data_IF_333064130226
#
_entry.id   IF_333064130226
#
_cell.length_a   1.000
_cell.length_b   1.000
_cell.length_c   1.000
_cell.angle_alpha   90.00
_cell.angle_beta   90.00
_cell.angle_gamma   90.00
#
_symmetry.space_group_name_H-M   'P 1'
#
loop_
_entity.id
_entity.type
_entity.pdbx_description
1 polymer ?
#
# COMPACT_ATOMS: atom_id res chain seq x y z
N UNK A 1 -32.65 14.70 -41.79
CA UNK A 1 -32.66 14.66 -40.20
C UNK A 1 -31.43 13.49 -39.47
N UNK A 2 -30.02 13.70 -39.62
CA UNK A 2 -29.38 12.84 -38.70
C UNK A 2 -29.15 13.02 -37.34
N UNK A 3 -29.70 12.37 -36.71
CA UNK A 3 -29.40 12.59 -35.43
C UNK A 3 -27.96 12.24 -34.94
N UNK A 4 -27.36 13.26 -34.60
CA UNK A 4 -25.93 13.38 -33.67
C UNK A 4 -26.52 12.54 -32.34
N UNK A 5 -25.50 11.63 -32.47
CA UNK A 5 -25.33 10.52 -31.31
C UNK A 5 -24.67 11.98 -30.03
N UNK A 6 -24.44 11.75 -29.08
CA UNK A 6 -23.56 12.08 -27.86
C UNK A 6 -22.41 11.19 -28.17
N UNK A 7 -21.39 11.85 -28.15
CA UNK A 7 -19.94 11.11 -28.25
C UNK A 7 -19.66 11.13 -26.96
N UNK A 8 -20.01 9.92 -26.03
CA UNK A 8 -19.53 9.81 -24.58
C UNK A 8 -17.92 10.08 -24.88
N UNK A 9 -17.41 10.99 -23.98
CA UNK A 9 -16.19 11.75 -23.78
C UNK A 9 -15.43 10.50 -23.02
N UNK A 10 -14.59 9.66 -23.33
CA UNK A 10 -13.89 8.74 -23.10
C UNK A 10 -12.77 9.71 -21.88
N UNK A 11 -13.28 9.41 -20.55
CA UNK A 11 -12.29 10.17 -19.53
C UNK A 11 -11.09 9.38 -19.52
N UNK A 12 -9.98 9.24 -19.71
CA UNK A 12 -8.87 8.96 -19.26
C UNK A 12 -8.69 8.05 -17.65
N UNK A 13 -8.21 7.36 -17.17
CA UNK A 13 -8.32 6.68 -15.80
C UNK A 13 -6.85 6.80 -15.43
N UNK A 14 -5.87 7.52 -16.09
CA UNK A 14 -4.22 7.86 -15.67
C UNK A 14 -3.86 9.11 -16.72
N UNK A 15 -2.90 9.81 -15.89
CA UNK A 15 -2.66 10.72 -16.11
C UNK A 15 -1.32 11.36 -15.71
N UNK A 16 -0.31 11.13 -16.61
CA UNK A 16 0.99 11.81 -15.77
C UNK A 16 1.50 12.82 -15.84
N UNK A 17 2.15 13.54 -14.91
CA UNK A 17 2.79 15.13 -14.44
C UNK A 17 2.95 16.22 -15.67
N UNK A 18 2.64 16.46 -16.34
CA UNK A 18 2.01 17.47 -17.53
C UNK A 18 0.54 16.93 -17.85
N UNK A 19 -0.02 16.50 -17.96
CA UNK A 19 -1.22 16.23 -18.23
C UNK A 19 -2.04 16.40 -17.11
N UNK A 20 -1.72 15.68 -16.01
CA UNK A 20 -2.28 15.19 -14.68
C UNK A 20 -2.37 16.93 -14.25
N UNK A 21 -0.96 18.14 -14.32
CA UNK A 21 -1.52 19.39 -13.43
C UNK A 21 -2.00 19.97 -14.47
N UNK A 22 -1.99 19.94 -16.01
CA UNK A 22 -3.04 20.33 -16.46
C UNK A 22 -4.37 20.49 -16.61
N UNK A 23 -5.17 18.82 -16.18
CA UNK A 23 -6.23 18.39 -16.07
C UNK A 23 -6.46 18.96 -14.57
N UNK A 24 -5.58 19.53 -13.49
CA UNK A 24 -5.70 19.34 -11.87
C UNK A 24 -5.96 21.21 -12.39
N UNK A 25 -5.86 21.91 -12.84
CA UNK A 25 -5.71 23.11 -13.14
C UNK A 25 -6.95 23.61 -13.72
N UNK A 26 -7.48 22.51 -14.90
CA UNK A 26 -8.74 22.66 -15.21
C UNK A 26 -9.99 22.41 -14.12
N UNK A 27 -9.58 21.44 -13.40
CA UNK A 27 -10.67 21.16 -12.27
C UNK A 27 -10.74 21.85 -10.94
N UNK A 28 -9.74 23.13 -11.29
CA UNK A 28 -10.10 23.99 -9.78
C UNK A 28 -9.28 23.06 -8.67
N UNK A 29 -8.23 22.57 -8.68
CA UNK A 29 -7.71 21.90 -7.44
C UNK A 29 -6.58 23.20 -7.10
N UNK A 30 -6.87 22.72 -5.56
CA UNK A 30 -5.78 23.89 -4.79
C UNK A 30 -4.12 23.36 -5.29
N UNK A 31 -3.55 24.16 -6.25
CA UNK A 31 -1.49 23.70 -6.65
C UNK A 31 -1.18 24.60 -5.79
N UNK A 32 -0.83 23.78 -5.06
CA UNK A 32 0.55 24.32 -3.99
C UNK A 32 2.27 24.74 -5.14
N UNK A 33 1.85 25.88 -4.87
CA UNK A 33 3.36 26.37 -5.67
C UNK A 33 4.29 25.94 -5.00
N UNK A 34 5.40 25.34 -5.21
CA UNK A 34 6.81 25.48 -4.41
C UNK A 34 7.56 26.71 -4.22
N UNK A 35 6.92 27.58 -3.26
CA UNK A 35 7.38 28.60 -2.65
C UNK A 35 8.63 28.30 -1.02
N UNK A 36 10.07 28.58 -1.63
CA UNK A 36 10.53 28.82 -0.28
C UNK A 36 9.96 29.06 0.95
N UNK A 37 9.41 28.82 1.57
CA UNK A 37 8.81 29.91 3.13
C UNK A 37 9.14 28.80 3.72
N UNK A 38 10.35 29.56 4.71
CA UNK A 38 10.88 29.33 5.63
C UNK A 38 10.00 29.52 6.85
N UNK A 39 8.91 28.32 7.34
CA UNK A 39 8.35 28.80 8.66
C UNK A 39 9.03 27.68 10.05
N UNK A 40 9.50 28.04 10.76
CA UNK A 40 10.49 27.58 11.47
C UNK A 40 8.87 26.68 12.44
N UNK A 41 9.06 25.54 12.45
CA UNK A 41 8.45 25.01 13.26
C UNK A 41 9.31 23.88 13.32
N UNK A 42 10.41 23.72 14.79
CA UNK A 42 11.12 22.39 14.73
C UNK A 42 10.24 21.10 14.50
N UNK A 43 10.28 20.66 13.23
CA UNK A 43 10.01 18.96 12.82
C UNK A 43 11.29 18.37 11.94
N UNK A 44 12.39 17.61 12.63
CA UNK A 44 13.62 17.29 12.06
C UNK A 44 13.64 16.74 10.77
N UNK A 45 13.07 17.73 9.78
CA UNK A 45 13.30 17.36 8.29
C UNK A 45 14.79 16.75 8.14
N UNK A 46 14.81 15.37 7.47
CA UNK A 46 15.87 14.33 7.31
C UNK A 46 17.21 15.37 6.36
N UNK A 47 18.42 15.62 7.12
CA UNK A 47 19.11 16.34 6.59
C UNK A 47 20.02 15.95 5.49
N UNK A 48 19.63 16.91 4.26
CA UNK A 48 19.70 16.90 2.63
C UNK A 48 21.45 16.68 2.76
N UNK A 49 22.62 15.87 2.67
CA UNK A 49 23.82 16.48 2.30
C UNK A 49 24.55 16.80 1.35
N UNK A 50 24.86 17.57 1.27
CA UNK A 50 26.10 18.22 0.22
C UNK A 50 26.85 17.26 -0.37
N UNK A 51 27.06 17.57 -1.83
CA UNK A 51 28.31 17.26 -2.59
C UNK A 51 29.03 17.82 -2.31
N UNK A 52 30.41 17.32 -1.36
CA UNK A 52 31.92 17.88 -1.52
C UNK A 52 32.49 17.02 -2.43
N UNK A 53 33.16 17.56 -3.66
CA UNK A 53 34.17 16.95 -4.48
C UNK A 53 35.41 15.73 -4.03
N UNK A 54 35.94 14.83 -4.74
CA UNK A 54 36.72 14.19 -4.64
C UNK A 54 38.35 15.00 -5.12
N UNK A 55 39.04 14.81 -4.41
CA UNK A 55 40.46 14.80 -4.68
C UNK A 55 41.03 12.93 -4.59
N UNK A 56 42.01 12.83 -5.47
CA UNK A 56 42.66 11.17 -5.42
C UNK A 56 43.37 10.67 -4.38
N UNK A 57 43.41 9.12 -4.84
CA UNK A 57 44.65 8.12 -4.62
C UNK A 57 45.20 7.96 -3.38
N UNK A 58 44.32 6.36 -3.69
CA UNK A 58 45.65 4.95 -2.89
C UNK A 58 46.05 4.83 -1.60
N UNK A 59 45.63 3.28 -1.46
CA UNK A 59 46.33 2.76 -0.60
C UNK A 59 45.54 2.18 0.53
N UNK A 60 45.76 0.67 0.34
CA UNK A 60 44.96 -0.51 1.86
C UNK A 60 45.40 -0.36 2.99
N UNK A 61 44.57 -0.50 4.01
CA UNK A 61 44.65 -1.21 5.28
C UNK A 61 43.55 -1.69 5.58
N UNK A 62 43.12 -2.94 5.77
CA UNK A 62 42.15 -3.48 7.11
C UNK A 62 42.37 -3.00 8.10
N UNK A 63 41.08 -2.40 8.76
CA UNK A 63 40.73 -1.85 10.46
C UNK A 63 39.49 -2.35 10.00
N UNK A 64 39.34 -3.32 11.67
CA UNK A 64 38.40 -3.62 12.77
C UNK A 64 37.11 -2.14 12.96
N UNK A 65 36.10 -2.76 12.62
CA UNK A 65 34.75 -1.72 12.18
C UNK A 65 34.67 -2.05 14.28
N UNK A 66 35.11 -1.18 14.97
CA UNK A 66 34.20 -1.26 16.63
C UNK A 66 33.19 -1.44 16.74
N UNK A 67 32.46 -2.65 16.99
CA UNK A 67 31.11 -2.67 16.97
C UNK A 67 30.55 -1.62 18.75
N UNK A 68 29.98 -0.19 17.89
CA UNK A 68 29.72 0.46 18.77
C UNK A 68 28.39 -0.16 19.96
N UNK A 69 28.73 -0.13 20.71
CA UNK A 69 27.87 -0.46 22.41
C UNK A 69 26.97 0.54 22.07
N UNK A 70 25.89 0.42 21.43
CA UNK A 70 24.32 1.54 21.41
C UNK A 70 23.75 1.27 22.44
N UNK A 71 23.40 2.36 23.90
CA UNK A 71 22.48 2.18 24.28
C UNK A 71 21.11 1.86 23.98
N UNK A 72 19.87 1.03 24.97
CA UNK A 72 18.46 1.11 24.46
C UNK A 72 17.95 2.30 24.42
N UNK A 73 18.26 3.26 23.17
CA UNK A 73 17.31 4.59 22.91
C UNK A 73 16.25 3.83 22.03
N UNK A 74 14.91 4.05 21.96
CA UNK A 74 14.29 3.44 21.28
C UNK A 74 14.27 4.01 19.50
N UNK A 75 14.41 3.10 19.02
CA UNK A 75 15.11 3.38 17.24
C UNK A 75 13.81 3.71 17.48
N UNK A 76 14.02 5.31 16.74
CA UNK A 76 12.70 5.85 16.39
C UNK A 76 12.43 5.49 14.74
N UNK A 77 10.47 4.82 14.94
CA UNK A 77 10.15 3.78 13.23
C UNK A 77 10.32 5.13 12.50
N UNK A 78 11.61 4.88 11.35
CA UNK A 78 11.31 5.76 9.83
C UNK A 78 9.82 5.31 9.07
N UNK A 79 9.36 6.48 9.30
CA UNK A 79 7.90 5.86 8.27
C UNK A 79 8.28 6.09 7.45
N UNK A 80 7.21 4.97 6.01
CA UNK A 80 7.49 4.95 4.71
C UNK A 80 6.73 5.90 4.12
N UNK A 81 7.11 6.71 2.74
CA UNK A 81 6.49 7.36 1.75
C UNK A 81 5.34 7.11 1.57
N UNK A 82 4.31 6.19 1.98
CA UNK A 82 3.53 5.36 1.42
C UNK A 82 2.04 5.49 2.19
N UNK A 83 1.01 5.92 1.87
CA UNK A 83 -0.17 5.81 2.24
C UNK A 83 -1.35 5.51 1.69
N UNK A 84 -2.63 4.81 2.21
CA UNK A 84 -3.58 4.36 1.67
C UNK A 84 -4.80 4.49 2.68
N UNK A 85 -6.31 4.63 1.88
CA UNK A 85 -7.43 4.28 3.06
C UNK A 85 -8.42 3.93 1.92
N UNK A 86 -9.15 2.87 2.85
CA UNK A 86 -10.23 2.41 2.20
C UNK A 86 -11.43 3.13 3.00
N UNK A 87 -12.45 3.43 2.51
CA UNK A 87 -13.71 3.93 3.00
C UNK A 87 -14.91 3.26 2.62
N UNK A 88 -15.98 2.85 3.26
CA UNK A 88 -17.42 2.76 2.96
C UNK A 88 -18.42 3.27 2.95
N UNK A 89 -19.34 3.60 2.40
CA UNK A 89 -20.57 4.99 2.74
C UNK A 89 -21.46 3.78 3.36
N UNK A 90 -22.86 4.79 3.59
CA UNK A 90 -23.94 4.01 4.56
C UNK A 90 -25.05 3.41 3.15
N UNK A 91 -24.39 3.36 2.00
CA UNK A 91 -25.17 2.46 0.95
C UNK A 91 -24.32 1.85 0.44
N UNK A 92 -22.95 1.25 1.33
CA UNK A 92 -22.27 0.30 1.10
C UNK A 92 -21.47 0.32 -0.03
N UNK A 93 -21.16 1.15 -0.90
CA UNK A 93 -20.13 1.11 -1.72
C UNK A 93 -19.19 1.87 -1.28
N UNK A 94 -18.01 1.23 -1.91
CA UNK A 94 -16.82 0.83 -1.61
C UNK A 94 -15.78 1.69 -2.26
N UNK A 95 -14.78 2.72 -1.59
CA UNK A 95 -13.86 3.05 -2.36
C UNK A 95 -12.11 3.53 -1.83
N UNK A 96 -11.36 2.82 -2.76
CA UNK A 96 -9.89 2.94 -2.28
C UNK A 96 -9.22 4.17 -2.63
N UNK A 97 -7.78 4.48 -2.10
CA UNK A 97 -6.83 4.83 -2.31
C UNK A 97 -5.37 4.60 -1.84
N UNK A 98 -4.27 5.31 -2.63
CA UNK A 98 -2.86 5.35 -1.97
C UNK A 98 -2.46 6.36 -2.28
N UNK A 99 -1.67 6.69 -2.38
CA UNK A 99 -0.50 8.34 -2.36
C UNK A 99 0.87 7.32 -1.93
N UNK A 100 2.10 7.91 -2.27
CA UNK A 100 3.51 7.45 -2.46
C UNK A 100 3.88 8.23 -3.14
N UNK A 101 5.07 9.00 -2.05
CA UNK A 101 6.72 10.01 -2.44
C UNK A 101 7.62 9.15 -3.55
N UNK A 102 7.28 7.50 -3.65
CA UNK A 102 8.20 6.60 -4.10
C UNK A 102 9.72 6.89 -3.28
N UNK A 103 10.73 5.41 -3.36
CA UNK A 103 11.64 5.38 -2.93
C UNK A 103 13.16 6.74 -3.10
N UNK A 104 13.24 6.68 -2.32
CA UNK A 104 14.25 7.99 -2.44
C UNK A 104 15.46 8.16 -3.38
N UNK A 105 16.17 9.20 -3.72
CA UNK A 105 16.73 9.52 -4.72
C UNK A 105 16.61 8.49 -6.44
N UNK A 106 14.70 8.35 -6.38
CA UNK A 106 14.62 7.44 -7.76
C UNK A 106 14.26 8.76 -8.90
N UNK A 107 14.81 8.24 -10.18
CA UNK A 107 15.00 8.85 -11.80
C UNK A 107 13.50 9.36 -11.64
N UNK A 108 13.73 10.67 -12.15
CA UNK A 108 12.71 11.45 -12.06
C UNK A 108 11.81 10.62 -13.62
N UNK A 109 10.48 10.70 -13.60
CA UNK A 109 9.37 9.93 -13.88
C UNK A 109 9.43 8.59 -13.50
N UNK A 110 10.37 8.02 -12.27
CA UNK A 110 9.61 6.34 -12.14
C UNK A 110 8.34 6.77 -11.07
N UNK A 111 7.86 5.87 -11.53
CA UNK A 111 6.20 5.46 -11.14
C UNK A 111 6.53 4.45 -10.24
N UNK A 112 5.53 4.30 -9.24
CA UNK A 112 5.54 3.37 -7.90
C UNK A 112 4.18 2.99 -8.52
N UNK A 113 3.86 1.72 -7.35
CA UNK A 113 2.96 1.15 -6.57
C UNK A 113 1.17 2.23 -7.17
N UNK A 114 2.34 3.20 -6.10
CA UNK A 114 0.16 3.58 -5.78
C UNK A 114 -0.19 4.76 -6.66
N UNK A 115 0.79 4.77 -7.82
CA UNK A 115 0.06 5.39 -9.36
C UNK A 115 -0.60 4.47 -9.85
N UNK A 116 -0.93 2.70 -10.29
CA UNK A 116 -1.16 2.10 -10.58
C UNK A 116 -2.23 1.12 -10.29
N UNK A 117 -3.48 1.30 -10.70
CA UNK A 117 -4.76 0.52 -10.54
C UNK A 117 -4.41 -1.03 -10.47
N UNK A 118 -4.51 -1.64 -9.13
CA UNK A 118 -4.52 -3.24 -9.40
C UNK A 118 -3.03 -3.53 -8.62
N UNK A 119 -2.10 -2.19 -8.65
CA UNK A 119 -1.07 -2.84 -7.56
C UNK A 119 -1.00 -2.16 -6.22
N UNK A 120 -1.26 -0.86 -6.27
CA UNK A 120 -0.91 0.01 -5.22
C UNK A 120 -2.51 -0.13 -4.29
N UNK A 121 -3.83 0.15 -5.20
CA UNK A 121 -4.91 -0.29 -4.44
C UNK A 121 -6.10 -0.91 -5.77
N UNK A 122 -6.94 -1.69 -5.30
CA UNK A 122 -7.73 -2.47 -5.97
C UNK A 122 -9.14 -2.63 -5.16
N UNK A 123 -10.18 -2.30 -5.42
CA UNK A 123 -11.98 -2.16 -5.81
C UNK A 123 -12.15 -3.80 -6.01
N UNK A 124 -12.50 -4.65 -5.47
CA UNK A 124 -13.54 -5.79 -6.14
C UNK A 124 -15.07 -5.19 -5.69
N UNK A 125 -15.80 -5.05 -6.66
CA UNK A 125 -17.26 -3.93 -6.67
C UNK A 125 -18.02 -5.33 -6.11
N UNK A 126 -18.91 -4.41 -5.47
CA UNK A 126 -20.55 -5.98 -5.43
C UNK A 126 -21.12 -6.08 -6.83
N UNK A 127 -21.48 -7.66 -7.23
CA UNK A 127 -22.36 -7.79 -8.00
C UNK A 127 -23.75 -7.02 -7.69
N UNK A 128 -24.58 -6.73 -9.00
CA UNK A 128 -25.73 -6.38 -8.67
C UNK A 128 -27.10 -7.02 -8.40
N UNK A 129 -26.70 -8.09 -8.63
CA UNK A 129 -27.33 -9.72 -7.95
C UNK A 129 -26.62 -10.04 -6.79
N UNK A 130 -25.71 -9.63 -6.19
CA UNK A 130 -25.18 -10.78 -4.92
C UNK A 130 -26.38 -10.40 -4.23
N UNK A 131 -27.03 -11.20 -3.10
CA UNK A 131 -27.63 -11.08 -1.75
C UNK A 131 -26.53 -10.90 -0.84
N UNK A 132 -25.33 -11.12 -0.74
CA UNK A 132 -24.45 -11.04 0.16
C UNK A 132 -23.96 -9.65 0.15
N UNK A 133 -23.95 -9.07 -0.58
CA UNK A 133 -23.34 -7.74 -0.72
C UNK A 133 -22.08 -7.69 -0.77
N UNK A 134 -21.39 -8.68 -0.99
CA UNK A 134 -19.96 -8.96 -1.03
C UNK A 134 -19.28 -7.85 -2.09
N UNK A 135 -18.17 -7.13 -1.26
CA UNK A 135 -17.22 -5.99 -1.98
C UNK A 135 -15.94 -6.11 -1.18
N UNK A 136 -14.96 -6.16 -1.62
CA UNK A 136 -13.39 -6.01 -1.19
C UNK A 136 -12.50 -5.15 -1.68
N UNK A 137 -11.66 -4.55 -1.02
CA UNK A 137 -10.66 -3.22 -1.29
C UNK A 137 -9.62 -3.76 -0.80
N UNK A 138 -8.53 -3.41 -1.70
CA UNK A 138 -7.23 -3.77 -0.78
C UNK A 138 -6.09 -3.16 -0.93
N UNK A 139 -5.47 -1.90 -0.45
CA UNK A 139 -4.22 -1.32 -0.65
C UNK A 139 -2.73 -1.46 0.09
N UNK A 140 -1.77 -1.23 -0.39
CA UNK A 140 -0.49 -2.24 -0.16
C UNK A 140 0.81 -0.90 0.19
N UNK A 141 1.52 -1.27 0.93
CA UNK A 141 2.97 -0.49 0.94
C UNK A 141 3.63 -1.42 0.44
N UNK A 142 4.91 -0.80 0.56
CA UNK A 142 6.34 -2.14 0.21
C UNK A 142 7.25 -1.55 -0.53
N UNK A 143 8.10 -2.84 -0.87
CA UNK A 143 8.86 -2.46 -2.07
C UNK A 143 8.15 -2.64 -3.30
N UNK A 144 8.58 -1.33 -4.35
CA UNK A 144 7.66 -1.46 -5.42
C UNK A 144 7.48 -2.40 -6.32
N UNK A 145 9.03 -2.06 -7.15
CA UNK A 145 8.96 -3.27 -7.91
C UNK A 145 8.24 -4.64 -8.05
N UNK A 146 8.21 -5.23 -6.76
CA UNK A 146 7.60 -6.42 -6.23
C UNK A 146 6.10 -6.25 -6.63
N UNK A 147 5.55 -5.32 -6.05
CA UNK A 147 4.06 -5.29 -5.36
C UNK A 147 3.89 -5.02 -6.81
N UNK A 148 4.01 -4.56 -8.23
CA UNK A 148 3.60 -4.77 -9.45
C UNK A 148 3.96 -5.65 -10.24
N UNK A 149 5.15 -6.48 -9.78
CA UNK A 149 5.31 -7.74 -10.48
C UNK A 149 4.05 -8.95 -10.30
N UNK A 150 3.91 -9.24 -8.89
CA UNK A 150 2.66 -9.26 -8.60
C UNK A 150 1.30 -8.91 -8.35
N UNK A 151 1.29 -7.88 -8.96
CA UNK A 151 -0.32 -7.35 -8.78
C UNK A 151 -0.88 -7.21 -7.48
N UNK A 152 -0.36 -6.84 -6.07
CA UNK A 152 -0.30 -7.17 -5.28
C UNK A 152 -1.92 -6.87 -4.25
N UNK A 153 -2.20 -5.44 -4.61
CA UNK A 153 -3.45 -4.87 -4.56
C UNK A 153 -4.54 -6.09 -5.08
N UNK A 154 -4.65 -6.38 -6.59
CA UNK A 154 -5.63 -6.89 -7.10
C UNK A 154 -5.91 -8.38 -6.89
N UNK A 155 -4.26 -8.85 -6.32
CA UNK A 155 -4.40 -10.24 -5.84
C UNK A 155 -4.95 -10.31 -4.85
N UNK A 156 -4.14 -10.05 -3.51
CA UNK A 156 -5.08 -9.74 -2.29
C UNK A 156 -6.92 -9.14 -2.42
N UNK A 157 -7.18 -8.94 -3.00
CA UNK A 157 -8.82 -8.11 -3.17
C UNK A 157 -9.43 -9.59 -3.65
N UNK A 158 -9.11 -10.20 -4.89
CA UNK A 158 -9.42 -10.97 -5.22
C UNK A 158 -9.66 -12.39 -4.30
N UNK A 159 -8.45 -12.66 -3.71
CA UNK A 159 -8.01 -13.97 -2.63
C UNK A 159 -9.51 -13.53 -1.53
N UNK A 160 -9.43 -12.73 -0.83
CA UNK A 160 -10.63 -12.59 0.09
C UNK A 160 -12.08 -12.27 -0.58
N UNK A 161 -12.44 -11.63 -1.62
CA UNK A 161 -13.33 -11.72 -2.28
C UNK A 161 -14.16 -12.99 -2.25
N UNK A 162 -12.85 -13.83 -3.25
CA UNK A 162 -13.49 -15.38 -3.28
C UNK A 162 -13.44 -16.38 -2.35
N UNK A 163 -12.73 -16.02 -1.28
CA UNK A 163 -12.51 -17.27 -0.14
C UNK A 163 -11.02 -17.70 -0.65
N UNK A 164 -9.97 -17.14 -1.53
CA UNK A 164 -9.36 -18.50 -1.63
C UNK A 164 -7.77 -18.23 -1.69
N UNK A 165 -6.97 -19.44 -1.34
CA UNK A 165 -5.47 -19.36 -1.72
C UNK A 165 -4.85 -19.66 -2.71
N UNK A 166 -3.52 -20.10 -2.87
CA UNK A 166 -2.44 -20.71 -3.70
C UNK A 166 -2.53 -22.39 -3.61
N UNK A 167 -3.36 -22.84 -3.70
CA UNK A 167 -2.83 -24.79 -3.85
C UNK A 167 -1.45 -25.02 -4.34
N UNK A 168 -0.88 -26.03 -3.63
CA UNK A 168 0.70 -26.98 -4.04
C UNK A 168 0.70 -26.99 -5.59
N UNK A 169 -0.37 -27.14 -6.36
CA UNK A 169 -0.20 -27.36 -7.92
C UNK A 169 -0.70 -25.73 -8.51
N UNK A 170 -0.73 -25.00 -7.99
CA UNK A 170 -0.93 -23.94 -8.50
C UNK A 170 -1.96 -23.10 -8.57
N UNK A 171 -3.15 -23.97 -8.41
CA UNK A 171 -4.08 -23.80 -8.90
C UNK A 171 -4.82 -23.17 -7.62
N UNK A 172 -6.08 -22.31 -7.42
CA UNK A 172 -6.30 -21.89 -6.30
C UNK A 172 -7.53 -22.52 -5.66
N UNK A 173 -8.01 -22.66 -4.33
CA UNK A 173 -8.46 -23.49 -3.37
C UNK A 173 -9.11 -22.69 -2.83
N UNK A 174 -10.24 -23.33 -1.93
CA UNK A 174 -11.20 -22.41 -0.88
C UNK A 174 -10.56 -22.74 0.08
N UNK A 175 -10.77 -21.67 0.82
CA UNK A 175 -10.52 -21.14 2.22
C UNK A 175 -11.11 -20.09 2.71
N UNK A 176 -11.63 -20.71 4.05
CA UNK A 176 -12.83 -19.87 4.71
C UNK A 176 -12.01 -19.17 5.86
N UNK A 177 -10.59 -19.69 6.11
CA UNK A 177 -10.05 -18.78 6.86
C UNK A 177 -10.22 -17.08 6.77
N UNK A 178 -10.28 -16.18 5.99
CA UNK A 178 -10.08 -14.80 5.98
C UNK A 178 -8.42 -14.55 6.33
N UNK A 179 -8.19 -14.79 7.91
CA UNK A 179 -6.69 -14.77 8.23
C UNK A 179 -5.82 -15.57 7.87
N UNK A 180 -6.34 -16.64 7.14
CA UNK A 180 -4.62 -17.72 6.56
C UNK A 180 -5.10 -17.68 4.96
N UNK A 181 -6.02 -16.82 4.64
CA UNK A 181 -5.76 -16.17 3.41
C UNK A 181 -5.06 -14.93 3.10
N UNK A 182 -4.58 -14.04 4.21
CA UNK A 182 -3.67 -13.03 4.60
C UNK A 182 -2.49 -13.37 4.46
N UNK A 183 -2.60 -14.80 5.40
CA UNK A 183 -0.88 -15.16 5.53
C UNK A 183 -0.45 -15.49 4.11
N UNK A 184 -1.43 -16.67 3.13
CA UNK A 184 -0.65 -17.18 2.36
C UNK A 184 -0.66 -16.17 0.96
N UNK A 185 -1.17 -14.86 1.18
CA UNK A 185 -1.16 -13.97 0.30
C UNK A 185 0.64 -13.36 0.48
N UNK A 186 0.66 -13.36 1.54
CA UNK A 186 2.41 -12.67 1.58
C UNK A 186 3.29 -13.60 1.19
N UNK A 187 3.18 -15.35 1.53
CA UNK A 187 3.50 -16.44 1.77
C UNK A 187 3.48 -17.24 0.33
N UNK A 188 2.70 -16.98 -0.34
CA UNK A 188 2.76 -17.63 -1.71
C UNK A 188 2.50 -17.12 -2.79
N UNK A 189 1.64 -15.50 -2.57
CA UNK A 189 1.39 -15.07 -3.76
C UNK A 189 2.74 -13.70 -4.11
N UNK A 190 2.84 -13.53 -3.34
CA UNK A 190 4.15 -12.43 -2.69
C UNK A 190 5.56 -12.95 -3.20
N UNK A 191 5.61 -13.27 -1.68
CA UNK A 191 7.10 -13.99 -1.43
C UNK A 191 8.12 -15.10 -2.14
N UNK A 192 6.93 -15.87 -2.18
CA UNK A 192 7.22 -17.36 -3.57
C UNK A 192 7.24 -17.14 -5.07
N UNK A 193 6.36 -15.75 -5.07
CA UNK A 193 6.59 -15.72 -6.34
C UNK A 193 8.41 -15.24 -7.06
N UNK A 194 8.23 -16.04 -7.96
CA UNK A 194 9.41 -15.93 -8.87
C UNK A 194 10.37 -15.01 -9.53
N UNK A 195 9.53 -13.76 -9.39
CA UNK A 195 10.05 -12.36 -9.41
C UNK A 195 10.52 -11.15 -8.26
N UNK A 196 9.71 -12.32 -7.30
CA UNK A 196 10.17 -11.55 -5.80
C UNK A 196 11.29 -12.59 -5.13
N UNK A 197 11.50 -13.53 -4.99
CA UNK A 197 12.05 -14.52 -4.31
C UNK A 197 13.32 -15.02 -5.27
N UNK A 198 13.77 -14.73 -6.15
CA UNK A 198 14.77 -14.47 -7.14
C UNK A 198 15.57 -13.27 -7.76
N UNK A 199 14.65 -11.94 -7.01
CA UNK A 199 15.42 -10.87 -7.09
C UNK A 199 16.25 -10.66 -6.20
N UNK A 200 17.70 -9.36 -6.41
CA UNK A 200 18.04 -8.98 -5.26
C UNK A 200 18.43 -8.42 -4.33
N UNK A 201 17.04 -7.76 -4.52
CA UNK A 201 16.77 -6.45 -3.34
C UNK A 201 15.30 -7.67 -2.92
N UNK A 202 15.53 -7.14 -1.39
CA UNK A 202 14.33 -7.72 -0.25
C UNK A 202 13.28 -7.50 -0.51
N UNK A 203 12.06 -8.59 -0.53
CA UNK A 203 10.84 -8.18 -0.83
C UNK A 203 10.01 -8.11 0.96
N UNK A 204 9.41 -7.17 0.92
CA UNK A 204 9.33 -5.87 1.71
C UNK A 204 7.27 -5.60 1.42
N UNK A 205 6.18 -6.09 2.04
CA UNK A 205 4.74 -5.93 1.93
C UNK A 205 4.40 -5.45 3.23
N UNK A 206 3.30 -5.14 3.19
CA UNK A 206 2.14 -4.52 4.28
C UNK A 206 1.23 -4.19 3.38
N UNK A 207 -0.12 -4.45 3.45
CA UNK A 207 -1.66 -5.12 2.71
C UNK A 207 -2.27 -5.10 3.96
N UNK A 208 -3.49 -4.11 3.34
CA UNK A 208 -4.63 -3.37 4.44
C UNK A 208 -5.94 -4.23 3.41
N UNK A 209 -7.08 -4.82 3.86
CA UNK A 209 -8.11 -5.19 3.28
C UNK A 209 -9.39 -4.81 3.97
N UNK A 210 -10.46 -4.34 2.95
CA UNK A 210 -11.64 -4.40 4.17
C UNK A 210 -12.81 -5.36 2.96
N UNK A 211 -13.53 -5.74 3.81
CA UNK A 211 -14.45 -6.89 2.68
C UNK A 211 -15.89 -6.22 4.04
N UNK A 212 -16.50 -6.29 3.05
CA UNK A 212 -17.83 -5.92 3.33
C UNK A 212 -18.84 -7.10 2.75
N UNK A 213 -19.76 -7.47 3.88
CA UNK A 213 -21.29 -8.50 3.21
C UNK A 213 -21.70 -8.58 4.24
N UNK A 214 -22.95 -9.20 4.07
CA UNK A 214 -24.46 -9.06 4.95
C UNK A 214 -24.50 -8.86 6.25
N UNK A 215 -23.25 -9.40 6.91
CA UNK A 215 -22.94 -9.93 8.01
C UNK A 215 -21.98 -9.22 9.08
N UNK A 216 -21.57 -7.69 8.63
CA UNK A 216 -20.87 -6.59 8.85
C UNK A 216 -19.78 -6.37 7.61
N UNK A 217 -18.64 -5.31 8.71
CA UNK A 217 -17.31 -5.13 7.90
C UNK A 217 -16.15 -5.48 8.72
N UNK A 218 -14.77 -6.01 8.15
CA UNK A 218 -14.42 -6.86 8.48
C UNK A 218 -13.04 -6.19 7.74
N UNK A 219 -12.13 -5.05 8.49
CA UNK A 219 -11.09 -4.99 8.79
C UNK A 219 -9.78 -5.99 8.39
N UNK A 220 -8.82 -6.40 7.78
CA UNK A 220 -7.78 -7.11 7.86
C UNK A 220 -6.78 -6.70 7.41
N UNK A 221 -5.60 -6.57 7.92
CA UNK A 221 -4.39 -6.72 7.65
C UNK A 221 -3.29 -7.57 7.92
N UNK A 222 -2.17 -7.55 6.68
CA UNK A 222 -1.07 -8.45 7.10
C UNK A 222 0.40 -7.86 6.48
N UNK A 223 1.85 -8.35 7.11
CA UNK A 223 2.93 -7.21 6.77
C UNK A 223 4.25 -8.66 6.86
N UNK A 224 5.18 -8.58 6.48
CA UNK A 224 6.12 -8.98 6.66
C UNK A 224 7.49 -7.89 7.16
N UNK A 225 7.23 -6.48 6.76
CA UNK A 225 7.75 -5.38 7.36
C UNK A 225 7.73 -5.37 9.18
N UNK A 226 9.30 -4.90 9.53
CA UNK A 226 9.17 -4.39 11.17
C UNK A 226 8.04 -4.17 11.54
N UNK A 227 7.78 -2.86 11.07
CA UNK A 227 5.92 -2.27 11.54
C UNK A 227 5.32 -2.25 10.14
N UNK A 228 3.97 -1.91 10.75
CA UNK A 228 2.97 -1.29 9.83
C UNK A 228 2.14 -0.98 10.41
N UNK A 229 1.68 0.63 10.46
CA UNK A 229 0.76 1.47 11.24
C UNK A 229 -0.32 1.39 10.54
N UNK A 230 -1.28 1.62 11.51
CA UNK A 230 -3.23 1.17 10.56
C UNK A 230 -3.66 1.99 11.56
N UNK A 231 -5.11 2.56 11.20
CA UNK A 231 -5.84 3.06 11.71
C UNK A 231 -7.59 2.71 10.84
N UNK A 232 -8.56 2.63 11.89
CA UNK A 232 -10.17 2.52 11.64
C UNK A 232 -10.97 2.69 12.67
N UNK A 233 -11.89 3.44 12.01
CA UNK A 233 -13.08 4.06 12.43
C UNK A 233 -14.28 3.82 11.87
N UNK A 234 -15.62 3.13 12.73
CA UNK A 234 -17.03 2.79 12.40
C UNK A 234 -17.50 4.44 12.50
N UNK A 235 -18.57 4.63 11.63
CA UNK A 235 -19.30 5.38 11.54
C UNK A 235 -20.09 5.67 13.35
N UNK A 236 -20.36 4.80 13.84
CA UNK A 236 -21.32 5.19 14.83
C UNK A 236 -19.79 4.62 16.31
N UNK A 237 -18.56 4.96 15.91
CA UNK A 237 -17.96 5.04 17.11
C UNK A 237 -17.32 6.29 17.20
N UNK A 238 -16.89 6.92 18.44
CA UNK A 238 -16.77 8.09 18.98
C UNK A 238 -15.48 8.25 18.65
N UNK A 239 -14.32 7.76 18.64
CA UNK A 239 -13.11 7.45 18.43
C UNK A 239 -12.59 6.64 17.48
N UNK A 240 -11.54 7.07 16.81
CA UNK A 240 -10.28 6.01 16.03
C UNK A 240 -9.76 5.01 16.69
N UNK A 241 -9.68 3.84 16.35
CA UNK A 241 -9.00 2.82 16.89
C UNK A 241 -7.31 3.12 15.78
N UNK A 242 -6.33 3.19 16.54
CA UNK A 242 -5.01 3.16 15.88
C UNK A 242 -3.92 2.09 16.62
N UNK A 243 -3.44 1.30 15.52
CA UNK A 243 -2.49 0.43 16.06
C UNK A 243 -1.05 0.52 15.12
N UNK A 244 -0.08 0.39 15.64
CA UNK A 244 1.55 0.21 15.13
C UNK A 244 1.39 -1.18 15.33
N UNK A 245 0.91 -2.27 14.14
CA UNK A 245 1.93 -3.46 13.89
C UNK A 245 2.92 -3.87 13.83
N UNK A 246 4.07 -4.45 14.73
CA UNK A 246 4.99 -4.99 14.44
C UNK A 246 5.30 -6.43 14.36
N UNK A 247 6.04 -6.81 13.48
CA UNK A 247 6.54 -8.31 13.43
C UNK A 247 7.39 -8.79 14.58
N UNK A 248 7.03 -10.04 15.09
CA UNK A 248 7.23 -10.47 15.99
C UNK A 248 8.69 -11.32 15.94
N UNK A 249 9.27 -11.64 17.25
CA UNK A 249 10.44 -12.00 17.09
C UNK A 249 10.48 -13.48 16.52
N UNK A 250 11.06 -13.79 15.39
CA UNK A 250 11.37 -15.23 14.55
C UNK A 250 10.00 -15.78 13.92
N UNK A 251 8.74 -14.49 13.85
CA UNK A 251 7.81 -14.57 12.76
C UNK A 251 8.56 -13.95 11.52
N UNK A 252 7.44 -14.45 10.06
CA UNK A 252 7.58 -13.93 8.92
C UNK A 252 7.05 -12.96 8.56
N UNK A 253 5.78 -13.44 9.55
CA UNK A 253 4.47 -12.28 8.91
C UNK A 253 3.63 -11.86 10.42
N UNK A 254 3.16 -10.41 10.19
CA UNK A 254 2.29 -10.45 10.93
C UNK A 254 1.33 -9.89 10.19
N UNK A 255 0.01 -10.52 11.02
CA UNK A 255 -1.39 -10.69 10.94
C UNK A 255 -2.28 -10.04 11.84
N UNK A 256 -3.57 -9.38 11.57
CA UNK A 256 -4.49 -9.16 12.16
C UNK A 256 -5.84 -8.40 11.74
N UNK A 257 -6.79 -8.54 11.94
CA UNK A 257 -7.65 -7.72 11.69
C UNK A 257 -8.88 -7.08 12.89
N UNK A 258 -10.26 -6.26 12.47
CA UNK A 258 -11.19 -6.07 12.89
C UNK A 258 -12.38 -6.15 12.33
N UNK A 259 -13.19 -6.50 13.34
CA UNK A 259 -14.76 -7.07 12.64
C UNK A 259 -16.02 -6.47 13.37
N UNK A 260 -16.61 -5.50 12.65
CA UNK A 260 -18.04 -4.85 13.36
C UNK A 260 -18.82 -5.42 12.42
N UNK A 261 -20.06 -6.11 13.39
CA UNK A 261 -20.74 -6.93 12.82
C UNK A 261 -21.82 -6.15 12.63
N UNK A 262 -23.06 -5.96 11.75
CA UNK A 262 -24.23 -5.37 11.77
C UNK A 262 -25.09 -6.30 12.47
N UNK A 263 -26.29 -5.59 12.95
CA UNK A 263 -27.04 -6.01 14.11
C UNK A 263 -28.31 -6.64 13.04
#
# INVERSE_FOLDING_TARGET
>A
MSADAPKDEEKHAASLETAAEHTSKEAKTDTTESGDHDNDTEITRGVKRPLTACPGSENHKSQNVKRRLGSPLAREDSVSDTVGAIVIDDRGHIAAGSSSGGIGMKHRGRLGPAALVGIGTAVVPCAEDDEEGVTVAAVTSGTGEHMATTMASQRCAERIYRGTRRGPTGADILEDDDDAIMESFISDDFMDHPGVKNCSSAGAIGVMAVKQCSTGYYLYFAHNTDSFALASMGGLEKEARCVMSRLPEGAKIAKGGRKIRLE
#
